data_IF_952415641378
#
_entry.id   IF_952415641378
#
_cell.length_a   1.000
_cell.length_b   1.000
_cell.length_c   1.000
_cell.angle_alpha   90.00
_cell.angle_beta   90.00
_cell.angle_gamma   90.00
#
_symmetry.space_group_name_H-M   'P 1'
#
loop_
_entity.id
_entity.type
_entity.pdbx_description
1 polymer ?
#
# COMPACT_ATOMS: atom_id res chain seq x y z
N UNK A 1 -11.20 -5.88 7.97
CA UNK A 1 -10.40 -5.67 7.29
C UNK A 1 -9.25 -5.90 7.75
N UNK A 2 -8.56 -6.94 7.58
CA UNK A 2 -7.05 -7.38 8.68
C UNK A 2 -6.37 -7.05 7.47
N UNK A 3 -5.21 -6.36 7.92
CA UNK A 3 -3.88 -5.79 7.23
C UNK A 3 -2.52 -6.61 7.97
N UNK A 4 -1.79 -7.43 6.81
CA UNK A 4 -0.64 -8.41 7.34
C UNK A 4 0.49 -7.62 6.39
N UNK A 5 1.94 -7.07 7.03
CA UNK A 5 2.44 -6.98 6.50
C UNK A 5 3.77 -8.44 6.08
N UNK A 6 4.30 -8.20 4.68
CA UNK A 6 5.96 -8.97 4.88
C UNK A 6 6.35 -8.69 5.39
N UNK A 7 7.44 -9.59 6.05
CA UNK A 7 8.99 -8.83 6.11
C UNK A 7 9.53 -8.15 5.39
N UNK A 8 9.41 -8.49 4.31
CA UNK A 8 10.51 -7.03 3.06
C UNK A 8 9.66 -6.16 3.21
N UNK A 9 8.42 -6.23 3.35
CA UNK A 9 7.69 -5.11 3.80
C UNK A 9 7.72 -3.88 5.08
N UNK A 10 7.98 -4.41 6.24
CA UNK A 10 8.55 -3.91 7.54
C UNK A 10 10.14 -3.75 7.08
N UNK A 11 11.22 -4.48 6.70
CA UNK A 11 12.16 -4.01 6.85
C UNK A 11 12.78 -2.74 5.52
N UNK A 12 11.46 -2.04 4.60
CA UNK A 12 11.57 -1.22 3.45
C UNK A 12 10.88 -0.14 4.46
N UNK A 13 9.99 -0.44 5.25
CA UNK A 13 9.35 1.05 5.95
C UNK A 13 10.06 1.12 6.93
N UNK A 14 11.05 0.31 7.62
CA UNK A 14 11.73 1.16 8.94
C UNK A 14 13.06 1.86 8.33
N UNK A 15 13.21 1.67 6.95
CA UNK A 15 14.36 2.13 6.55
C UNK A 15 13.98 3.54 5.71
N UNK A 16 12.38 3.81 5.58
CA UNK A 16 12.39 4.72 4.52
C UNK A 16 11.95 6.46 5.84
N UNK A 17 12.04 7.30 4.79
CA UNK A 17 11.76 8.90 5.60
C UNK A 17 10.70 8.75 6.45
N UNK A 18 11.12 9.56 7.68
CA UNK A 18 9.92 9.59 8.16
C UNK A 18 8.68 10.32 7.84
N UNK A 19 9.32 10.81 6.96
CA UNK A 19 7.65 11.91 5.87
C UNK A 19 7.01 10.79 5.16
N UNK A 20 7.55 10.04 4.60
CA UNK A 20 6.93 8.93 3.65
C UNK A 20 6.40 7.76 4.50
N UNK A 21 7.07 7.30 5.94
CA UNK A 21 6.36 6.94 6.40
C UNK A 21 5.06 7.26 7.10
N UNK A 22 4.93 8.79 7.51
CA UNK A 22 3.96 9.24 8.62
C UNK A 22 2.57 9.73 6.58
N UNK A 23 2.69 9.92 5.44
CA UNK A 23 2.15 9.90 4.42
C UNK A 23 1.78 8.02 3.96
N UNK A 24 2.52 7.41 4.03
CA UNK A 24 1.89 5.80 4.32
C UNK A 24 0.61 5.79 5.59
N UNK A 25 0.63 6.07 6.79
CA UNK A 25 0.10 5.88 7.53
C UNK A 25 -1.28 6.31 7.47
N UNK A 26 -0.98 7.42 7.01
CA UNK A 26 -2.52 8.26 6.52
C UNK A 26 -3.09 8.18 4.97
N UNK A 27 -2.06 7.09 4.24
CA UNK A 27 -3.04 6.37 3.07
C UNK A 27 -3.61 5.21 3.41
N UNK A 28 -3.14 4.84 4.51
CA UNK A 28 -3.48 3.18 5.16
C UNK A 28 -5.08 3.56 5.89
N UNK A 29 -5.30 4.49 6.60
CA UNK A 29 -5.79 4.87 7.36
C UNK A 29 -7.60 5.20 6.51
N UNK A 30 -6.97 5.98 4.96
CA UNK A 30 -8.26 6.40 4.46
C UNK A 30 -8.22 4.55 2.89
N UNK A 31 -7.27 3.94 3.03
CA UNK A 31 -7.85 2.61 2.27
C UNK A 31 -8.60 1.56 3.70
N UNK A 32 -8.47 1.41 4.72
CA UNK A 32 -9.10 0.93 5.53
C UNK A 32 -10.60 0.94 5.92
N UNK A 33 -11.03 2.82 5.33
CA UNK A 33 -11.91 3.20 5.54
C UNK A 33 -12.84 3.30 4.14
N UNK A 34 -12.38 3.46 2.91
CA UNK A 34 -12.81 2.93 1.72
C UNK A 34 -11.15 2.75 1.09
N UNK A 35 -11.49 1.75 0.51
CA UNK A 35 -10.14 0.88 -0.63
C UNK A 35 -10.12 1.71 -2.15
N UNK A 36 -11.42 2.37 -2.08
CA UNK A 36 -11.54 2.37 -3.88
C UNK A 36 -11.37 4.05 -3.79
N UNK A 37 -10.87 4.57 -2.73
CA UNK A 37 -11.11 6.45 -2.65
C UNK A 37 -10.11 6.58 -3.53
N UNK A 38 -10.78 7.34 -4.66
CA UNK A 38 -9.43 8.01 -5.95
C UNK A 38 -8.33 8.95 -5.38
N UNK A 39 -8.01 9.60 -4.13
CA UNK A 39 -6.72 9.47 -4.00
C UNK A 39 -5.84 8.44 -3.63
N UNK A 40 -6.20 7.14 -3.60
CA UNK A 40 -5.36 6.03 -3.40
C UNK A 40 -4.74 5.27 -4.63
N UNK A 41 -5.40 5.86 -5.62
CA UNK A 41 -5.26 5.34 -7.58
C UNK A 41 -5.49 4.07 -7.34
N UNK A 42 -5.97 3.32 -6.62
CA UNK A 42 -6.11 1.85 -6.48
C UNK A 42 -6.34 0.93 -7.62
N UNK A 43 -5.12 0.12 -7.93
CA UNK A 43 -5.45 -0.52 -9.25
C UNK A 43 -4.99 -1.90 -9.59
N UNK A 44 -5.08 -2.96 -10.43
CA UNK A 44 -4.25 -3.79 -10.48
C UNK A 44 -2.91 -3.65 -10.99
N UNK A 45 -2.08 -4.46 -10.58
CA UNK A 45 -0.66 -4.62 -11.59
C UNK A 45 -0.78 -5.56 -12.25
N UNK A 46 0.34 -5.30 -13.32
CA UNK A 46 -0.03 -6.58 -14.64
C UNK A 46 1.58 -6.96 -14.86
N UNK A 47 1.58 -8.29 -15.41
CA UNK A 47 3.27 -9.22 -15.70
C UNK A 47 3.45 -9.31 -14.66
N UNK A 48 5.02 -9.32 -14.24
CA UNK A 48 5.17 -10.27 -13.26
C UNK A 48 4.89 -9.77 -11.92
N UNK A 49 4.31 -8.76 -11.52
CA UNK A 49 3.40 -8.22 -10.10
C UNK A 49 1.85 -8.46 -10.73
N UNK A 50 1.37 -9.46 -11.37
CA UNK A 50 -0.03 -9.75 -11.87
C UNK A 50 -0.51 -10.64 -10.17
N UNK A 51 -1.73 -10.15 -9.95
CA UNK A 51 -2.08 -10.71 -8.80
C UNK A 51 -1.98 -9.46 -7.18
N UNK A 52 -1.30 -8.52 -7.67
CA UNK A 52 -0.81 -7.23 -6.76
C UNK A 52 -2.14 -6.29 -7.28
N UNK A 53 -1.80 -5.44 -6.57
CA UNK A 53 -2.51 -3.97 -6.56
C UNK A 53 -1.75 -2.60 -5.71
N UNK A 54 -2.09 -1.55 -6.49
CA UNK A 54 -1.09 -0.67 -6.05
C UNK A 54 -1.98 0.49 -5.56
N UNK A 55 -1.34 1.35 -4.64
CA UNK A 55 -1.71 2.28 -3.63
C UNK A 55 -1.06 3.63 -3.79
N UNK A 56 -1.63 5.33 -4.24
CA UNK A 56 -0.63 6.07 -4.04
C UNK A 56 -0.34 6.10 -2.95
N UNK A 57 1.17 6.47 -2.48
CA UNK A 57 1.37 7.05 -0.87
C UNK A 57 1.82 8.86 -1.16
N UNK A 58 2.77 9.15 -2.22
CA UNK A 58 2.77 9.84 -2.73
C UNK A 58 2.96 9.91 -4.32
N UNK A 59 3.54 10.53 -4.80
CA UNK A 59 4.07 11.29 -6.16
C UNK A 59 4.85 9.85 -6.99
N UNK A 60 6.08 9.71 -5.68
CA UNK A 60 6.95 8.69 -6.29
C UNK A 60 6.95 7.21 -5.69
N UNK A 61 5.95 7.64 -4.48
CA UNK A 61 6.26 6.52 -3.85
C UNK A 61 4.66 5.89 -3.90
N UNK A 62 4.84 3.93 -3.99
CA UNK A 62 3.60 3.07 -3.88
C UNK A 62 3.83 2.19 -3.05
N UNK A 63 2.12 1.78 -2.55
CA UNK A 63 2.24 0.49 -1.54
C UNK A 63 1.89 -0.46 -2.39
N UNK A 64 2.49 -1.74 -2.56
CA UNK A 64 1.69 -2.94 -3.32
C UNK A 64 1.03 -3.58 -1.74
N UNK A 65 0.01 -4.22 -2.25
CA UNK A 65 -0.81 -5.58 -1.52
C UNK A 65 -1.18 -6.27 -2.54
N UNK A 66 -1.52 -7.55 -1.93
CA UNK A 66 -2.35 -8.72 -2.22
C UNK A 66 -3.54 -8.97 -1.81
N UNK A 67 -4.58 -9.65 -1.84
CA UNK A 67 -5.88 -10.04 -0.93
C UNK A 67 -5.81 -11.25 -0.98
N UNK A 68 -5.67 -12.11 0.43
CA UNK A 68 -5.79 -12.91 0.98
C UNK A 68 -7.41 -13.26 0.89
N UNK A 69 -7.98 -14.34 -0.05
CA UNK A 69 -9.32 -15.15 0.65
C UNK A 69 -8.68 -15.79 1.70
N UNK A 70 -9.71 -16.09 2.50
CA UNK A 70 -9.62 -16.80 4.03
C UNK A 70 -10.52 -18.33 2.74
#
# INVERSE_FOLDING_TARGET
>A
MSVRYSKKFVKQYEKTDTKIRKAFEKRLKIFLKNHSNPQLRNHPLKGELSGYRSINITGDWRALYSEIKE
#
